data_IF_931787544921
#
_entry.id   IF_931787544921
#
_cell.length_a   1.000
_cell.length_b   1.000
_cell.length_c   1.000
_cell.angle_alpha   90.00
_cell.angle_beta   90.00
_cell.angle_gamma   90.00
#
_symmetry.space_group_name_H-M   'P 1'
#
loop_
_entity.id
_entity.type
_entity.pdbx_description
1 polymer ?
#
# COMPACT_ATOMS: atom_id res chain seq x y z
N UNK A 1 -8.21 -0.74 14.04
CA UNK A 1 -8.85 -0.49 12.38
C UNK A 1 -7.87 0.52 11.84
N UNK A 2 -7.16 0.21 10.96
CA UNK A 2 -6.33 1.86 10.70
C UNK A 2 -7.41 2.62 9.62
N UNK A 3 -7.33 3.95 9.18
CA UNK A 3 -8.16 4.44 8.52
C UNK A 3 -8.39 3.72 7.32
N UNK A 4 -7.37 3.36 6.23
CA UNK A 4 -7.36 2.94 5.23
C UNK A 4 -8.80 1.66 5.15
N UNK A 5 -7.87 0.68 5.96
CA UNK A 5 -8.84 -0.60 6.15
C UNK A 5 -10.26 -0.39 6.57
N UNK A 6 -10.58 0.91 7.41
CA UNK A 6 -12.06 1.62 7.78
C UNK A 6 -12.38 1.61 6.96
N UNK A 7 -11.69 2.90 5.28
CA UNK A 7 -12.61 3.01 4.77
C UNK A 7 -13.28 1.89 3.20
N UNK A 8 -11.99 0.91 2.72
CA UNK A 8 -12.28 0.15 1.66
C UNK A 8 -12.70 -1.17 2.35
N UNK A 9 -11.97 -1.73 3.28
CA UNK A 9 -12.89 -3.09 3.67
C UNK A 9 -14.28 -2.95 4.46
N UNK A 10 -13.99 -2.06 4.79
CA UNK A 10 -15.06 -1.56 5.97
C UNK A 10 -15.00 -2.09 7.18
N UNK A 11 -16.02 -3.00 7.73
CA UNK A 11 -15.80 -3.99 8.85
C UNK A 11 -15.45 -5.45 8.13
N UNK A 12 -15.00 -5.35 7.42
CA UNK A 12 -14.16 -7.30 6.92
C UNK A 12 -13.10 -7.31 7.63
N UNK A 13 -12.49 -6.56 8.59
CA UNK A 13 -11.00 -6.81 9.04
C UNK A 13 -11.27 -6.56 10.70
N UNK A 14 -10.76 -7.07 10.78
CA UNK A 14 -10.43 -7.31 12.87
C UNK A 14 -9.50 -6.00 12.66
N UNK A 15 -9.75 -5.19 13.76
CA UNK A 15 -8.74 -3.79 14.50
C UNK A 15 -7.26 -4.22 14.61
N UNK A 16 -7.22 -3.80 13.60
CA UNK A 16 -5.20 -3.31 13.96
C UNK A 16 -4.30 -1.85 13.79
N UNK A 17 -3.64 -1.66 14.41
CA UNK A 17 -2.87 -0.34 14.34
C UNK A 17 -2.35 -0.08 12.58
N UNK A 18 -1.71 1.18 12.16
CA UNK A 18 -1.44 0.96 10.62
C UNK A 18 -0.36 0.26 10.06
N UNK A 19 0.67 0.06 11.32
CA UNK A 19 1.70 -0.63 11.15
C UNK A 19 1.43 -2.32 10.89
N UNK A 20 0.65 -2.72 11.82
CA UNK A 20 0.10 -4.39 11.49
C UNK A 20 -1.15 -4.32 10.34
N UNK A 21 -0.99 -3.39 9.83
CA UNK A 21 -2.20 -3.48 8.41
C UNK A 21 -1.08 -4.38 7.28
N UNK A 22 -1.75 -5.64 6.77
CA UNK A 22 -1.27 -6.36 5.87
C UNK A 22 -1.41 -5.56 4.44
N UNK A 23 -3.10 -4.85 4.79
CA UNK A 23 -3.18 -4.54 3.41
C UNK A 23 -2.43 -3.12 2.64
N UNK A 24 -1.54 -2.50 3.96
CA UNK A 24 -0.47 -1.28 3.36
C UNK A 24 1.14 -2.56 3.42
N UNK A 25 0.97 -3.79 3.82
CA UNK A 25 2.47 -3.94 3.72
C UNK A 25 2.71 -4.68 2.73
N UNK A 26 1.57 -5.95 2.23
CA UNK A 26 1.69 -6.82 0.93
C UNK A 26 0.58 -6.33 0.19
N UNK A 27 1.55 -7.25 -1.06
CA UNK A 27 0.69 -7.05 -2.19
C UNK A 27 -0.93 -7.24 -2.49
N UNK A 28 -1.18 -7.66 -1.38
CA UNK A 28 -2.67 -8.30 -0.76
C UNK A 28 -3.65 -7.42 -0.28
N UNK A 29 -5.18 -7.40 -0.24
CA UNK A 29 -5.60 -7.11 1.31
C UNK A 29 -5.80 -7.69 2.16
N UNK A 30 -6.25 -7.31 3.60
CA UNK A 30 -6.60 -7.84 4.78
C UNK A 30 -7.41 -9.59 4.33
N UNK A 31 -8.23 -8.93 3.37
CA UNK A 31 -9.01 -10.61 3.15
C UNK A 31 -8.20 -11.28 2.35
N UNK A 32 -7.39 -10.70 0.95
CA UNK A 32 -6.66 -11.87 1.04
C UNK A 32 -5.96 -12.88 1.85
N UNK A 33 -5.20 -11.97 2.33
CA UNK A 33 -4.26 -12.36 3.54
C UNK A 33 -4.66 -13.29 4.04
N UNK A 34 -5.92 -13.22 4.76
CA UNK A 34 -6.43 -14.26 5.87
C UNK A 34 -7.02 -14.88 5.22
N UNK A 35 -7.71 -14.99 4.31
CA UNK A 35 -8.54 -15.95 3.50
C UNK A 35 -8.08 -16.85 1.66
N UNK A 36 -6.53 -16.36 1.53
CA UNK A 36 -6.13 -17.15 1.20
C UNK A 36 -6.37 -17.02 -0.70
N UNK A 37 -7.07 -15.97 -0.97
CA UNK A 37 -7.76 -15.50 -2.14
C UNK A 37 -6.70 -14.71 -3.07
N UNK A 38 -6.68 -15.09 -4.53
CA UNK A 38 -5.95 -14.20 -5.75
C UNK A 38 -6.78 -12.78 -5.50
N UNK A 39 -5.74 -11.86 -5.81
CA UNK A 39 -6.09 -10.45 -6.62
C UNK A 39 -7.89 -10.29 -7.28
N UNK A 40 -7.54 -11.38 -8.14
CA UNK A 40 -8.85 -11.29 -9.60
C UNK A 40 -9.94 -11.61 -9.14
N UNK A 41 -10.21 -12.45 -7.79
CA UNK A 41 -11.41 -13.03 -7.46
C UNK A 41 -11.27 -12.44 -5.76
N UNK A 42 -10.67 -11.25 -5.60
CA UNK A 42 -11.66 -10.56 -4.44
C UNK A 42 -12.66 -10.03 -4.27
N UNK A 43 -13.19 -10.31 -3.35
CA UNK A 43 -14.69 -9.44 -3.23
C UNK A 43 -14.68 -8.05 -2.90
N UNK A 44 -13.50 -7.79 -2.72
CA UNK A 44 -13.15 -6.31 -2.68
C UNK A 44 -12.42 -5.68 -3.28
N UNK A 45 -13.41 -5.46 -4.93
CA UNK A 45 -13.24 -4.86 -6.09
C UNK A 45 -12.76 -3.50 -6.00
N UNK A 46 -13.21 -2.18 -4.82
CA UNK A 46 -12.52 -1.18 -4.65
C UNK A 46 -10.56 -1.36 -4.44
N UNK A 47 -10.48 -2.27 -3.58
CA UNK A 47 -9.40 -2.39 -3.23
C UNK A 47 -8.39 -3.39 -4.50
N UNK A 48 -8.80 -3.73 -5.07
CA UNK A 48 -8.18 -4.47 -6.47
C UNK A 48 -8.08 -3.09 -7.45
N UNK A 49 -9.16 -1.91 -7.61
CA UNK A 49 -9.04 -0.36 -8.32
C UNK A 49 -7.92 -0.17 -8.09
N UNK A 50 -7.94 -0.08 -6.59
CA UNK A 50 -6.62 1.07 -6.20
C UNK A 50 -5.68 0.28 -6.68
N UNK A 51 -5.30 -0.41 -6.21
CA UNK A 51 -3.73 -1.37 -6.81
C UNK A 51 -3.72 -1.45 -8.19
N UNK A 52 -4.53 -1.14 -9.31
CA UNK A 52 -4.55 -1.22 -10.39
C UNK A 52 -4.40 0.35 -10.90
N UNK A 53 -4.02 1.12 -9.92
CA UNK A 53 -3.89 2.62 -10.15
C UNK A 53 -5.19 3.53 -10.74
N UNK A 54 -6.00 2.87 -10.39
CA UNK A 54 -7.35 4.32 -10.57
C UNK A 54 -7.05 4.80 -9.35
N UNK A 55 -7.19 6.03 -9.63
CA UNK A 55 -6.93 7.24 -8.59
C UNK A 55 -8.70 7.18 -7.37
N UNK A 56 -8.54 6.81 -6.32
CA UNK A 56 -9.39 7.10 -5.09
C UNK A 56 -10.08 8.71 -5.30
N UNK A 57 -11.00 8.53 -5.03
CA UNK A 57 -11.84 10.62 -4.74
C UNK A 57 -11.25 11.16 -3.76
N UNK A 58 -10.41 10.41 -2.78
CA UNK A 58 -9.88 11.37 -1.66
C UNK A 58 -8.63 12.01 -2.15
N UNK A 59 -8.52 13.06 -1.66
CA UNK A 59 -6.80 13.76 -1.66
C UNK A 59 -6.13 12.89 -0.65
N UNK A 60 -5.25 12.65 -0.59
CA UNK A 60 -4.17 11.94 0.81
C UNK A 60 -4.18 10.99 0.88
N UNK A 61 -5.11 10.19 0.19
CA UNK A 61 -5.32 8.73 0.80
C UNK A 61 -3.80 7.99 0.22
N UNK A 62 -3.61 8.36 -1.17
CA UNK A 62 -2.31 7.44 -1.58
C UNK A 62 -1.09 7.75 -1.84
N UNK A 63 -0.25 7.34 -1.74
CA UNK A 63 1.19 8.00 -2.49
C UNK A 63 1.83 7.43 -3.63
N UNK A 64 1.41 8.29 -4.98
CA UNK A 64 2.24 7.51 -6.23
C UNK A 64 3.54 7.39 -6.54
N UNK A 65 4.43 6.31 -6.25
CA UNK A 65 5.24 6.35 -7.40
C UNK A 65 5.62 5.78 -8.32
N UNK A 66 6.35 5.84 -9.31
CA UNK A 66 6.20 4.84 -10.29
C UNK A 66 7.10 3.76 -10.22
N UNK A 67 6.68 2.84 -11.10
CA UNK A 67 7.64 1.71 -10.94
C UNK A 67 8.78 1.45 -11.97
N UNK A 68 9.50 2.56 -11.66
CA UNK A 68 10.76 2.19 -12.83
C UNK A 68 12.08 2.27 -11.46
N UNK A 69 13.32 1.70 -11.76
CA UNK A 69 14.11 1.83 -10.69
C UNK A 69 14.82 3.34 -10.46
N UNK A 70 14.94 3.67 -11.33
CA UNK A 70 15.27 5.39 -10.74
C UNK A 70 14.42 6.43 -9.89
N UNK A 71 12.96 6.34 -10.08
CA UNK A 71 12.10 6.99 -9.77
C UNK A 71 11.93 6.45 -8.21
N UNK A 72 12.18 4.96 -8.36
CA UNK A 72 12.11 4.91 -6.69
C UNK A 72 13.47 5.00 -5.57
N UNK A 73 14.61 4.99 -6.12
CA UNK A 73 15.82 5.66 -5.66
C UNK A 73 15.84 6.82 -4.96
N UNK A 74 15.17 7.41 -5.88
CA UNK A 74 14.94 9.04 -5.91
C UNK A 74 14.16 9.59 -4.64
N UNK A 75 12.74 8.71 -4.80
CA UNK A 75 11.69 8.72 -3.51
C UNK A 75 12.64 8.07 -2.21
N UNK A 76 13.23 7.14 -2.24
CA UNK A 76 13.72 6.70 -0.93
C UNK A 76 14.87 7.38 -0.69
N UNK A 77 15.47 8.04 -1.27
CA UNK A 77 16.78 9.50 -0.97
C UNK A 77 15.79 10.32 -0.54
N UNK A 78 15.00 10.84 -0.86
CA UNK A 78 13.56 11.90 -1.03
C UNK A 78 13.13 12.06 0.50
N UNK A 79 13.07 10.56 1.09
CA UNK A 79 12.48 10.74 2.83
C UNK A 79 13.70 10.19 3.30
N UNK A 80 15.21 10.14 2.89
CA UNK A 80 16.46 10.56 3.98
C UNK A 80 16.69 8.75 4.20
N UNK A 81 16.20 7.71 3.46
CA UNK A 81 16.87 6.90 3.76
C UNK A 81 17.35 6.53 2.21
N UNK A 82 18.51 5.17 2.49
CA UNK A 82 19.34 4.50 1.82
C UNK A 82 18.67 3.38 0.75
N UNK A 83 18.42 3.71 -0.83
CA UNK A 83 18.49 2.83 -1.25
C UNK A 83 18.99 1.40 -1.53
N UNK A 84 18.39 0.69 -1.93
CA UNK A 84 19.55 -0.59 -2.43
C UNK A 84 19.53 -0.75 -4.30
N UNK A 85 20.27 -1.57 -4.43
CA UNK A 85 20.56 -2.03 -5.56
C UNK A 85 19.80 -3.04 -6.53
N UNK A 86 18.38 -3.78 -5.34
CA UNK A 86 17.34 -4.45 -6.21
C UNK A 86 16.03 -3.78 -5.78
N UNK A 87 15.62 -3.88 -7.21
CA UNK A 87 14.07 -3.19 -7.56
C UNK A 87 13.26 -4.04 -6.04
N UNK A 88 12.98 -4.97 -5.69
CA UNK A 88 11.97 -5.52 -5.58
C UNK A 88 12.07 -4.77 -3.53
N UNK A 89 13.41 -4.94 -3.11
CA UNK A 89 13.91 -4.56 -1.82
C UNK A 89 13.42 -2.51 -1.49
N UNK A 90 13.39 -2.15 -2.76
CA UNK A 90 12.64 -0.42 -3.09
C UNK A 90 11.75 -0.42 -2.96
N UNK A 91 10.69 -1.05 -3.28
CA UNK A 91 9.69 -1.54 -3.30
C UNK A 91 9.02 -2.32 -1.54
N UNK A 92 9.72 -2.78 -1.00
CA UNK A 92 9.56 -2.88 0.67
C UNK A 92 9.85 -2.15 1.13
N UNK A 93 10.71 -0.99 1.25
CA UNK A 93 11.56 0.55 1.56
C UNK A 93 10.21 1.65 1.27
N UNK A 94 10.25 1.76 0.36
CA UNK A 94 8.55 2.48 0.30
C UNK A 94 7.30 1.62 1.01
N UNK A 95 7.13 0.81 0.57
CA UNK A 95 5.71 0.44 1.87
C UNK A 95 6.47 0.19 3.07
N UNK A 96 7.38 -0.10 3.43
CA UNK A 96 7.02 0.26 5.26
C UNK A 96 7.33 1.57 5.53
N UNK A 97 8.33 2.73 4.51
CA UNK A 97 7.71 3.89 4.78
C UNK A 97 6.27 4.63 4.69
N UNK A 98 5.48 4.23 3.25
CA UNK A 98 4.51 4.30 3.59
C UNK A 98 3.51 4.02 5.25
N UNK A 99 3.47 3.27 5.65
CA UNK A 99 3.34 2.58 6.86
C UNK A 99 3.74 3.80 8.35
N UNK A 100 4.49 4.61 7.82
CA UNK A 100 5.24 5.65 8.79
C UNK A 100 4.82 6.70 8.93
N UNK A 101 4.21 7.35 7.76
CA UNK A 101 3.84 8.27 7.47
C UNK A 101 2.43 9.10 8.23
N UNK A 102 2.08 10.30 8.38
CA UNK A 102 1.01 10.67 9.02
C UNK A 102 0.66 12.08 8.26
N UNK A 103 -0.28 11.28 7.57
CA UNK A 103 -1.54 10.57 7.60
C UNK A 103 -0.82 9.75 7.09
N UNK A 104 -1.54 8.45 7.02
CA UNK A 104 -1.18 6.87 6.57
C UNK A 104 -1.51 6.92 5.03
N UNK A 105 -0.78 6.66 4.14
CA UNK A 105 -0.77 6.59 3.05
C UNK A 105 -1.08 5.16 2.46
N UNK A 106 -1.85 4.79 1.32
CA UNK A 106 -1.88 3.77 0.24
C UNK A 106 -0.53 3.65 -0.61
N UNK A 107 0.17 3.15 -1.09
CA UNK A 107 1.65 3.31 -1.41
C UNK A 107 0.66 2.82 -3.25
N UNK A 108 0.96 3.50 -4.44
CA UNK A 108 0.72 2.72 -5.26
C UNK A 108 1.83 3.01 -6.48
N UNK A 109 2.16 1.97 -6.97
CA UNK A 109 3.32 1.48 -7.81
C UNK A 109 2.60 1.75 -9.66
N UNK A 110 2.65 2.76 -10.44
CA UNK A 110 2.31 3.17 -12.11
C UNK A 110 2.89 2.90 -12.92
#
# INVERSE_FOLDING_TARGET
>A
MCSVCKHSCKNLTIPHTPLDCQWRRTLYCYICCSYGHSPPICPDQEAIALRSGKLPTQPNLYWRVKQDPESMKEEIIKNGLKPSSKQDMNKQILRDLSNTQIPLRILLFY
#
